data_IF_907113878832
#
_entry.id   IF_907113878832
#
_cell.length_a   1.000
_cell.length_b   1.000
_cell.length_c   1.000
_cell.angle_alpha   90.00
_cell.angle_beta   90.00
_cell.angle_gamma   90.00
#
_symmetry.space_group_name_H-M   'P 1'
#
loop_
_entity.id
_entity.type
_entity.pdbx_description
1 polymer ?
#
# COMPACT_ATOMS: atom_id res chain seq x y z
N UNK A 1 -15.07 11.79 0.60
CA UNK A 1 -13.66 11.77 0.20
C UNK A 1 -12.90 12.35 1.56
N UNK A 2 -11.76 11.24 1.60
CA UNK A 2 -11.05 11.63 2.55
C UNK A 2 -9.73 11.67 1.75
N UNK A 3 -8.17 12.49 2.14
CA UNK A 3 -7.30 12.77 1.34
C UNK A 3 -6.04 12.82 2.37
N UNK A 4 -4.53 13.12 2.43
CA UNK A 4 -4.04 13.36 2.71
C UNK A 4 -2.93 14.67 2.41
N UNK A 5 -2.63 15.41 3.26
CA UNK A 5 -1.87 16.88 2.47
C UNK A 5 -0.40 16.48 3.74
N UNK A 6 1.01 17.19 3.58
CA UNK A 6 1.47 17.51 3.90
C UNK A 6 1.38 19.04 4.81
N UNK A 7 1.92 18.91 5.59
CA UNK A 7 2.05 20.50 6.58
C UNK A 7 3.18 21.25 6.31
N UNK A 8 4.17 20.60 5.71
CA UNK A 8 5.36 21.28 5.45
C UNK A 8 5.71 20.44 4.17
N UNK A 9 7.19 21.04 3.27
CA UNK A 9 7.85 20.76 2.06
C UNK A 9 8.12 19.53 2.35
N UNK A 10 8.24 18.47 1.29
CA UNK A 10 8.86 17.34 1.73
C UNK A 10 9.89 17.46 0.19
N UNK A 11 11.26 16.77 0.47
CA UNK A 11 11.96 16.98 -0.19
C UNK A 11 11.96 15.57 -1.39
N UNK A 12 12.42 15.81 -2.51
CA UNK A 12 12.38 14.61 -3.89
C UNK A 12 13.37 13.38 -2.75
N UNK A 13 12.85 12.28 -2.92
CA UNK A 13 13.86 10.93 -2.57
C UNK A 13 12.76 10.41 -1.10
N UNK A 14 12.32 11.84 -0.07
CA UNK A 14 12.10 11.21 1.15
C UNK A 14 10.61 10.10 1.68
N UNK A 15 11.08 9.60 2.59
CA UNK A 15 10.28 8.40 2.87
C UNK A 15 9.30 8.57 3.43
N UNK A 16 7.68 8.63 2.65
CA UNK A 16 6.51 9.55 3.34
C UNK A 16 5.93 9.19 4.47
N UNK A 17 5.85 7.11 4.53
CA UNK A 17 5.68 6.61 5.45
C UNK A 17 5.60 5.00 4.85
N UNK A 18 5.16 4.32 5.64
CA UNK A 18 4.22 2.46 4.79
C UNK A 18 3.30 2.90 4.83
N UNK A 19 2.46 2.16 3.73
CA UNK A 19 1.44 1.60 4.07
C UNK A 19 1.44 -0.10 4.32
N UNK A 20 0.73 0.15 5.74
CA UNK A 20 0.49 -1.30 6.36
C UNK A 20 -1.39 -1.81 6.92
N UNK A 21 -1.16 -2.67 6.62
CA UNK A 21 -2.98 -3.56 7.23
C UNK A 21 -2.79 -4.69 7.22
N UNK A 22 -3.68 -5.62 6.84
CA UNK A 22 -3.84 -6.85 7.14
C UNK A 22 -3.50 -7.77 6.30
N UNK A 23 -2.19 -8.54 5.74
CA UNK A 23 -2.01 -9.29 4.79
C UNK A 23 -3.12 -10.38 4.55
N UNK A 24 -3.39 -10.31 3.11
CA UNK A 24 -4.75 -11.09 2.90
C UNK A 24 -4.48 -11.76 1.20
N UNK A 25 -5.11 -13.00 0.65
CA UNK A 25 -4.57 -13.87 -0.03
C UNK A 25 -5.49 -13.00 -1.27
N UNK A 26 -5.09 -12.15 -2.12
CA UNK A 26 -5.85 -11.31 -2.71
C UNK A 26 -5.91 -12.40 -4.14
N UNK A 27 -7.20 -12.93 -4.81
CA UNK A 27 -6.97 -13.55 -6.28
C UNK A 27 -6.16 -13.29 -7.28
N UNK A 28 -5.98 -13.66 -8.53
CA UNK A 28 -5.25 -12.76 -9.44
C UNK A 28 -5.68 -11.51 -9.51
N UNK A 29 -5.22 -10.04 -9.74
CA UNK A 29 -6.04 -9.12 -9.96
C UNK A 29 -7.14 -9.12 -11.27
N UNK A 30 -8.04 -9.12 -10.60
CA UNK A 30 -9.26 -9.86 -11.65
C UNK A 30 -9.57 -8.11 -12.03
N UNK A 31 -10.21 -7.75 -12.57
CA UNK A 31 -11.51 -6.63 -13.30
C UNK A 31 -12.43 -6.67 -12.24
N UNK A 32 -12.66 -7.74 -11.62
CA UNK A 32 -13.94 -7.99 -11.76
C UNK A 32 -13.85 -8.79 -9.82
N UNK A 33 -12.63 -8.56 -9.25
CA UNK A 33 -12.31 -8.75 -7.97
C UNK A 33 -13.42 -7.99 -7.33
N UNK A 34 -13.46 -8.42 -5.96
CA UNK A 34 -14.26 -7.78 -5.25
C UNK A 34 -14.19 -6.58 -4.95
N UNK A 35 -14.99 -5.49 -5.32
CA UNK A 35 -14.98 -3.94 -5.13
C UNK A 35 -13.88 -3.49 -4.00
N UNK A 36 -12.86 -3.02 -4.62
CA UNK A 36 -12.01 -2.75 -3.44
C UNK A 36 -12.68 -1.29 -2.87
N UNK A 37 -12.97 -1.07 -1.61
CA UNK A 37 -13.83 -0.04 -0.92
C UNK A 37 -12.41 0.72 -0.72
N UNK A 38 -11.37 0.89 -1.60
CA UNK A 38 -10.60 2.00 -1.70
C UNK A 38 -9.19 1.56 -0.70
N UNK A 39 -9.12 0.90 0.27
CA UNK A 39 -8.18 0.29 1.02
C UNK A 39 -7.42 -0.80 0.56
N UNK A 40 -7.35 -1.40 -0.50
CA UNK A 40 -6.57 -2.74 -1.03
C UNK A 40 -5.13 -2.00 -1.49
N UNK A 41 -4.00 -2.66 -1.22
CA UNK A 41 -3.02 -2.34 -2.19
C UNK A 41 -2.61 -3.73 -2.26
N UNK A 42 -2.15 -4.09 -4.09
CA UNK A 42 -1.43 -5.28 -4.61
C UNK A 42 0.00 -5.15 -4.30
N UNK A 43 0.38 -6.57 -3.84
CA UNK A 43 1.82 -6.20 -3.67
C UNK A 43 2.60 -7.29 -5.02
N UNK A 44 2.99 -6.71 -5.74
CA UNK A 44 3.96 -7.34 -6.80
C UNK A 44 4.68 -8.61 -6.71
N UNK A 45 4.87 -8.78 -5.14
CA UNK A 45 5.76 -10.48 -4.54
C UNK A 45 4.68 -11.36 -4.67
N UNK A 46 4.88 -12.31 -5.13
CA UNK A 46 4.26 -13.66 -5.48
C UNK A 46 4.45 -14.25 -4.03
N UNK A 47 3.47 -15.26 -3.26
CA UNK A 47 3.78 -16.26 -2.23
C UNK A 47 4.74 -17.35 -3.21
N UNK A 48 5.26 -18.49 -2.42
CA UNK A 48 5.95 -19.30 -3.09
C UNK A 48 4.81 -20.88 -3.51
N UNK A 49 3.91 -20.49 -3.32
CA UNK A 49 2.22 -20.74 -4.00
C UNK A 49 1.72 -20.11 -5.19
N UNK A 50 2.59 -19.64 -5.74
CA UNK A 50 2.11 -18.37 -7.23
C UNK A 50 0.83 -17.45 -6.47
N UNK A 51 0.38 -17.62 -5.53
CA UNK A 51 -1.02 -16.61 -5.04
C UNK A 51 -0.31 -15.00 -4.46
N UNK A 52 -1.41 -14.29 -5.34
CA UNK A 52 -1.41 -12.98 -5.32
C UNK A 52 -1.15 -12.65 -4.03
N UNK A 53 -0.77 -11.25 -3.17
CA UNK A 53 -1.13 -11.01 -1.97
C UNK A 53 -1.38 -9.22 -1.70
N UNK A 54 -1.92 -9.28 -1.38
CA UNK A 54 -1.77 -7.86 -0.86
C UNK A 54 -2.30 -7.06 1.08
N UNK A 55 -2.63 -5.92 1.31
CA UNK A 55 -2.54 -5.37 2.22
C UNK A 55 -3.69 -4.83 2.28
N UNK A 56 -4.89 -5.12 3.07
CA UNK A 56 -6.35 -5.16 3.36
C UNK A 56 -6.17 -3.71 4.60
N UNK A 57 -6.30 -2.26 4.16
CA UNK A 57 -6.49 -0.90 5.51
C UNK A 57 -7.63 -0.81 5.69
N UNK A 58 -8.69 -1.64 5.80
CA UNK A 58 -9.93 -0.67 5.53
C UNK A 58 -10.52 -0.46 7.24
N UNK A 59 -10.19 -1.81 7.95
CA UNK A 59 -10.63 -1.84 9.52
C UNK A 59 -8.93 -1.37 10.24
N UNK A 60 -7.86 -1.47 9.88
CA UNK A 60 -6.45 -1.52 10.50
C UNK A 60 -5.51 -1.50 9.25
N UNK A 61 -4.65 -0.09 9.61
CA UNK A 61 -3.76 0.50 8.95
C UNK A 61 -3.21 2.13 9.07
N UNK A 62 -2.49 2.63 8.97
CA UNK A 62 -2.03 4.19 9.22
C UNK A 62 -2.16 5.46 8.10
N UNK A 63 -1.88 6.30 8.50
CA UNK A 63 -2.78 7.78 7.35
C UNK A 63 -2.62 7.50 6.19
N UNK A 64 -1.23 6.55 5.30
CA UNK A 64 -1.12 5.98 4.15
C UNK A 64 -2.39 5.46 3.67
N UNK A 65 -3.30 5.08 4.01
CA UNK A 65 -4.48 4.38 3.75
C UNK A 65 -5.45 5.42 3.44
N UNK A 66 -5.37 6.73 2.93
CA UNK A 66 -6.02 7.99 2.52
C UNK A 66 -5.47 8.73 1.66
N UNK A 67 -4.64 7.74 0.87
CA UNK A 67 -3.43 8.67 -0.27
C UNK A 67 -4.47 7.73 -1.30
N UNK A 68 -4.92 9.46 -2.54
CA UNK A 68 -5.73 9.03 -3.34
C UNK A 68 -4.75 8.72 -4.67
N UNK A 69 -5.50 8.37 -5.11
CA UNK A 69 -4.91 8.25 -7.02
C UNK A 69 -4.93 9.50 -7.50
N UNK A 70 -3.82 9.87 -8.24
CA UNK A 70 -3.59 10.51 -9.25
C UNK A 70 -2.91 10.15 -10.72
N UNK A 71 -3.44 10.77 -11.53
CA UNK A 71 -2.75 10.18 -13.02
C UNK A 71 -1.27 11.10 -13.02
N UNK A 72 -1.10 11.87 -12.15
CA UNK A 72 0.22 12.45 -12.36
C UNK A 72 0.88 12.49 -11.10
N UNK A 73 1.60 11.25 -10.18
CA UNK A 73 1.14 11.18 -8.88
C UNK A 73 3.06 11.83 -8.51
N UNK A 74 3.07 12.81 -7.17
CA UNK A 74 4.14 12.70 -6.20
C UNK A 74 4.63 12.24 -5.60
N UNK A 75 4.06 10.75 -5.35
CA UNK A 75 4.54 10.33 -4.45
C UNK A 75 4.44 8.56 -5.14
N UNK A 76 5.33 7.80 -4.73
CA UNK A 76 5.97 6.38 -5.47
C UNK A 76 5.34 5.40 -4.57
N UNK A 77 4.70 4.46 -4.33
CA UNK A 77 4.72 2.92 -3.33
C UNK A 77 5.89 2.06 -4.09
N UNK A 78 6.88 1.56 -3.27
CA UNK A 78 8.18 0.66 -3.48
C UNK A 78 7.42 -0.23 -2.12
N UNK A 79 8.38 -1.73 -2.87
CA UNK A 79 8.01 -2.66 -1.63
C UNK A 79 9.57 -2.12 -0.76
N UNK A 80 9.42 -2.78 0.45
CA UNK A 80 10.17 -2.69 0.91
C UNK A 80 10.71 -3.71 2.01
N UNK A 81 12.01 -4.14 2.26
CA UNK A 81 12.39 -5.35 3.03
C UNK A 81 13.16 -4.77 4.06
N UNK A 82 12.80 -5.40 5.51
CA UNK A 82 13.61 -5.08 6.47
C UNK A 82 14.40 -6.42 7.29
N UNK A 83 15.57 -6.07 6.90
CA UNK A 83 16.18 -7.22 7.24
C UNK A 83 16.12 -7.14 9.11
N UNK A 84 15.92 -8.06 10.44
CA UNK A 84 15.58 -8.31 11.82
C UNK A 84 17.07 -7.59 11.81
N UNK A 85 17.11 -6.50 12.36
CA UNK A 85 18.38 -6.10 13.40
C UNK A 85 18.90 -7.36 14.34
N UNK A 86 19.89 -8.07 14.00
CA UNK A 86 20.70 -8.77 15.20
C UNK A 86 20.68 -7.77 15.99
N UNK A 87 19.79 -8.69 17.21
CA UNK A 87 20.00 -8.34 18.74
C UNK A 87 21.36 -8.99 19.35
#
# INVERSE_FOLDING_TARGET
>A
MRGLVATAAIPEGEVIGEYFGHLQLFGPPCRNGPVNEGYRVHLRTWTTGNKYVGLDAQNAGGKMRFMNHACNPTTRCRPASVSPSSQ
#
